data_IF_818062840633
#
_entry.id   IF_818062840633
#
_cell.length_a   1.000
_cell.length_b   1.000
_cell.length_c   1.000
_cell.angle_alpha   90.00
_cell.angle_beta   90.00
_cell.angle_gamma   90.00
#
_symmetry.space_group_name_H-M   'P 1'
#
loop_
_entity.id
_entity.type
_entity.pdbx_description
1 polymer ?
#
# COMPACT_ATOMS: atom_id res chain seq x y z
N UNK A 1 -5.33 -4.93 -12.43
CA UNK A 1 -5.42 -4.67 -11.15
C UNK A 1 -4.85 -4.29 -9.80
N UNK A 2 -5.14 -3.78 -8.86
CA UNK A 2 -4.38 -3.17 -8.04
C UNK A 2 -4.88 -3.87 -6.66
N UNK A 3 -3.88 -4.29 -5.34
CA UNK A 3 -4.59 -3.80 -4.30
C UNK A 3 -4.04 -3.07 -3.75
N UNK A 4 -4.68 -2.39 -2.44
CA UNK A 4 -4.39 -1.12 -2.04
C UNK A 4 -3.37 0.05 -2.38
N UNK A 5 -3.66 0.39 -3.56
CA UNK A 5 -2.95 1.47 -4.58
C UNK A 5 -4.06 2.76 -4.47
N UNK A 6 -3.05 3.65 -4.30
CA UNK A 6 -3.73 5.06 -4.20
C UNK A 6 -3.19 5.45 -5.48
N UNK A 7 -4.43 6.22 -5.87
CA UNK A 7 -4.50 7.04 -7.50
C UNK A 7 -4.01 8.09 -7.26
N UNK A 8 -3.39 9.02 -6.35
CA UNK A 8 -2.23 9.86 -6.27
C UNK A 8 -2.69 11.11 -5.51
N UNK A 9 -2.18 12.12 -5.32
CA UNK A 9 -2.17 13.08 -4.63
C UNK A 9 -2.55 14.16 -5.32
N UNK A 10 -3.75 15.10 -4.57
CA UNK A 10 -4.61 16.08 -5.87
C UNK A 10 -4.01 17.21 -5.24
N UNK A 11 -3.28 17.22 -4.41
CA UNK A 11 -3.03 18.93 -4.05
C UNK A 11 -1.54 18.96 -3.47
N UNK A 12 -0.58 20.35 -3.83
CA UNK A 12 0.54 20.45 -3.30
C UNK A 12 0.83 20.22 -1.95
N UNK A 13 -0.17 20.46 -1.20
CA UNK A 13 0.89 20.55 0.22
C UNK A 13 0.60 19.17 0.52
N UNK A 14 -0.73 18.47 0.10
CA UNK A 14 -0.31 16.63 0.65
C UNK A 14 0.63 16.41 0.00
N UNK A 15 1.18 16.44 -1.27
CA UNK A 15 2.22 16.28 -1.93
C UNK A 15 3.70 16.64 -1.14
N UNK A 16 3.51 17.69 -0.83
CA UNK A 16 4.67 18.25 -0.04
C UNK A 16 5.26 17.62 1.07
N UNK A 17 4.15 17.60 2.28
CA UNK A 17 3.76 16.45 3.57
C UNK A 17 4.42 15.06 2.80
N UNK A 18 4.04 14.50 2.03
CA UNK A 18 4.21 13.22 1.66
C UNK A 18 5.80 13.21 0.91
N UNK A 19 6.45 13.91 0.48
CA UNK A 19 8.13 14.22 0.37
C UNK A 19 8.72 14.28 1.68
N UNK A 20 8.33 15.03 2.10
CA UNK A 20 9.02 15.30 3.99
C UNK A 20 9.24 13.84 4.37
N UNK A 21 7.69 13.56 4.42
CA UNK A 21 7.48 12.14 5.16
C UNK A 21 8.23 10.89 4.01
N UNK A 22 8.39 10.53 3.10
CA UNK A 22 9.35 9.56 2.44
C UNK A 22 10.71 9.89 2.95
N UNK A 23 10.87 11.40 2.76
CA UNK A 23 12.44 11.79 2.75
C UNK A 23 12.79 11.52 4.01
N UNK A 24 11.77 11.49 4.84
CA UNK A 24 12.55 10.70 6.88
C UNK A 24 12.74 9.53 6.38
N UNK A 25 11.99 8.87 6.01
CA UNK A 25 11.76 6.96 5.96
C UNK A 25 13.10 6.85 5.14
N UNK A 26 13.73 7.53 4.07
CA UNK A 26 14.81 7.03 3.30
C UNK A 26 16.12 7.16 3.63
N UNK A 27 15.56 8.00 4.52
CA UNK A 27 17.12 8.21 5.89
C UNK A 27 17.03 7.37 6.67
N UNK A 28 16.22 7.18 7.17
CA UNK A 28 16.15 5.64 8.58
C UNK A 28 16.67 4.79 7.18
N UNK A 29 16.48 4.35 6.51
CA UNK A 29 16.74 2.92 5.87
C UNK A 29 18.05 3.30 5.26
N UNK A 30 18.38 3.80 5.17
CA UNK A 30 20.35 4.36 4.88
C UNK A 30 21.14 4.51 6.24
N UNK A 31 20.24 5.19 7.44
CA UNK A 31 21.19 4.79 9.15
C UNK A 31 20.94 3.84 9.65
N UNK A 32 19.70 3.85 9.88
CA UNK A 32 19.36 2.57 10.83
C UNK A 32 19.16 1.34 10.50
N UNK A 33 19.65 0.59 11.78
CA UNK A 33 19.25 -1.27 11.76
C UNK A 33 17.82 -0.95 10.84
N UNK A 34 17.62 -1.99 10.23
CA UNK A 34 16.40 -2.10 8.97
C UNK A 34 15.26 -2.63 10.23
N UNK A 35 15.37 -3.83 11.38
CA UNK A 35 14.59 -4.12 12.59
C UNK A 35 14.11 -2.99 13.33
N UNK A 36 14.67 -1.76 13.77
CA UNK A 36 14.34 -0.46 14.11
C UNK A 36 13.57 0.48 13.05
N UNK A 37 14.07 0.59 11.95
CA UNK A 37 12.55 0.85 10.66
C UNK A 37 11.55 0.33 10.57
N UNK A 38 11.91 -1.01 10.89
CA UNK A 38 10.44 -1.88 10.46
C UNK A 38 9.71 -2.07 11.33
N UNK A 39 10.19 -1.79 12.73
CA UNK A 39 8.96 -1.71 13.86
C UNK A 39 8.00 -0.69 13.85
N UNK A 40 9.25 0.44 13.26
CA UNK A 40 8.37 1.93 13.72
C UNK A 40 7.35 1.83 11.98
N UNK A 41 7.87 1.42 11.05
CA UNK A 41 7.25 1.28 9.73
C UNK A 41 5.82 1.00 10.07
N UNK A 42 5.61 -0.63 10.50
CA UNK A 42 4.42 -1.09 10.82
C UNK A 42 3.62 -0.37 12.01
N UNK A 43 3.86 0.22 12.46
CA UNK A 43 2.68 1.31 13.26
C UNK A 43 2.26 2.26 13.06
N UNK A 44 2.89 2.74 11.26
CA UNK A 44 2.27 3.48 10.27
C UNK A 44 0.26 3.12 10.78
N UNK A 45 -0.51 4.00 10.36
CA UNK A 45 -1.74 4.18 10.78
C UNK A 45 -2.47 3.21 9.20
N UNK A 46 -1.93 2.89 8.38
CA UNK A 46 -1.75 1.88 7.18
C UNK A 46 -2.40 0.43 7.71
N UNK A 47 -1.23 0.18 8.82
CA UNK A 47 -1.28 -1.14 9.44
C UNK A 47 -1.60 -0.93 10.45
N UNK A 48 -2.38 -0.40 11.00
CA UNK A 48 -2.93 -0.63 12.40
C UNK A 48 -4.23 -1.47 12.64
N UNK A 49 -4.49 -2.17 11.86
CA UNK A 49 -4.96 -4.08 12.00
C UNK A 49 -4.06 -4.78 12.61
N UNK A 50 -2.69 -4.68 12.05
CA UNK A 50 -1.73 -5.79 12.33
C UNK A 50 -1.77 -5.67 13.62
N UNK A 51 -1.90 -7.70 14.61
CA UNK A 51 -1.28 -8.19 15.45
C UNK A 51 -0.24 -7.25 15.93
N UNK A 52 0.50 -7.56 17.32
CA UNK A 52 1.96 -7.41 17.56
C UNK A 52 2.46 -8.41 16.94
N UNK A 53 2.32 -9.97 16.82
CA UNK A 53 2.64 -11.25 16.36
C UNK A 53 2.81 -10.70 14.77
N UNK A 54 1.89 -10.60 14.41
CA UNK A 54 2.08 -10.22 12.89
C UNK A 54 3.11 -8.85 12.69
N UNK A 55 3.48 -7.84 13.59
CA UNK A 55 4.28 -7.03 13.18
C UNK A 55 5.62 -7.28 13.49
N UNK A 56 5.59 -8.45 14.68
CA UNK A 56 7.41 -9.24 14.58
C UNK A 56 7.26 -10.06 13.28
N UNK A 57 6.86 -10.44 12.94
CA UNK A 57 6.95 -11.80 11.60
C UNK A 57 7.21 -10.66 10.74
N UNK A 58 6.84 -9.39 9.90
CA UNK A 58 7.24 -8.93 9.36
C UNK A 58 8.11 -8.03 8.92
N UNK A 59 8.20 -7.35 10.50
CA UNK A 59 9.66 -6.73 10.58
C UNK A 59 10.75 -7.72 10.56
N UNK A 60 11.12 -9.21 11.00
CA UNK A 60 11.83 -10.21 10.94
C UNK A 60 11.85 -10.46 9.63
N UNK A 61 11.02 -10.53 8.81
CA UNK A 61 11.18 -10.78 7.18
C UNK A 61 11.87 -9.27 6.13
N UNK A 62 11.39 -8.51 6.46
CA UNK A 62 11.51 -7.35 5.63
C UNK A 62 13.45 -6.79 6.16
N UNK A 63 13.38 -7.00 7.77
CA UNK A 63 14.87 -6.79 7.84
C UNK A 63 16.05 -7.35 7.15
N UNK A 64 15.21 -8.63 5.98
CA UNK A 64 16.69 -8.92 5.17
C UNK A 64 16.44 -8.21 4.23
N UNK A 65 16.50 -7.51 3.82
CA UNK A 65 16.57 -6.40 2.67
C UNK A 65 17.94 -5.50 2.79
N UNK A 66 17.93 -4.34 1.52
CA UNK A 66 19.56 -3.72 1.66
C UNK A 66 18.39 -2.07 1.77
N UNK A 67 18.81 -1.55 2.83
CA UNK A 67 18.68 0.19 3.34
C UNK A 67 18.83 1.13 2.66
N UNK A 68 19.93 1.06 1.57
CA UNK A 68 19.86 2.13 0.35
C UNK A 68 19.32 2.02 -1.04
N UNK A 69 18.74 0.82 -1.22
CA UNK A 69 18.17 0.24 -2.56
C UNK A 69 17.06 0.38 -1.99
N UNK A 70 16.01 -0.03 -0.72
CA UNK A 70 14.68 0.59 -0.18
C UNK A 70 14.63 2.21 -0.18
N UNK A 71 15.83 2.74 0.58
CA UNK A 71 15.70 4.28 0.54
C UNK A 71 15.81 4.85 -1.21
N UNK A 72 16.33 4.56 -2.01
CA UNK A 72 16.45 5.22 -3.38
C UNK A 72 15.31 4.54 -4.02
N UNK A 73 14.64 3.44 -4.26
CA UNK A 73 13.08 3.43 -4.81
C UNK A 73 11.79 3.72 -4.02
N UNK A 74 12.01 4.29 -2.48
CA UNK A 74 11.48 5.10 -2.04
C UNK A 74 11.24 6.33 -2.31
N UNK A 75 11.79 6.93 -2.43
CA UNK A 75 12.23 8.47 -3.15
C UNK A 75 11.99 8.27 -4.84
N UNK A 76 12.38 7.31 -5.63
CA UNK A 76 11.82 7.29 -6.94
C UNK A 76 10.81 7.26 -7.50
N UNK A 77 10.03 6.41 -6.52
CA UNK A 77 8.65 6.01 -6.39
C UNK A 77 7.44 6.65 -5.51
N UNK A 78 7.91 7.41 -4.74
CA UNK A 78 7.24 8.33 -3.92
C UNK A 78 5.79 8.56 -4.56
N UNK A 79 5.07 8.58 -3.62
CA UNK A 79 3.15 9.20 -3.95
C UNK A 79 3.13 10.90 -4.01
N UNK A 80 4.22 10.75 -3.31
CA UNK A 80 4.59 12.77 -3.61
C UNK A 80 4.74 13.19 -5.23
N UNK A 81 5.72 12.18 -5.87
CA UNK A 81 5.71 12.61 -7.30
C UNK A 81 4.97 11.86 -8.03
N UNK A 82 4.07 10.65 -7.63
CA UNK A 82 2.80 10.30 -8.80
C UNK A 82 1.74 11.25 -8.97
N UNK A 83 2.01 11.04 -10.29
CA UNK A 83 0.65 11.70 -10.96
C UNK A 83 -1.07 11.65 -10.11
N UNK A 84 -1.84 12.70 -10.45
CA UNK A 84 -3.39 12.11 -9.81
C UNK A 84 -4.07 11.06 -11.18
N UNK A 85 -3.82 9.86 -10.74
CA UNK A 85 -4.28 9.35 -11.97
C UNK A 85 -5.85 9.37 -12.06
N UNK A 86 -6.61 9.40 -10.99
CA UNK A 86 -8.24 9.40 -10.89
C UNK A 86 -9.12 9.70 -12.47
N UNK A 87 -8.76 10.44 -12.99
CA UNK A 87 -9.45 11.40 -14.78
C UNK A 87 -8.56 9.51 -15.47
N UNK A 88 -7.30 9.37 -15.54
CA UNK A 88 -6.78 8.06 -16.58
C UNK A 88 -7.89 6.98 -15.90
N UNK A 89 -7.61 6.63 -14.60
CA UNK A 89 -8.25 5.33 -14.32
C UNK A 89 -9.93 5.35 -14.60
N UNK A 90 -10.70 6.35 -14.43
CA UNK A 90 -11.79 6.80 -15.17
C UNK A 90 -11.73 5.92 -16.86
N UNK A 91 -11.84 6.92 -17.37
CA UNK A 91 -11.09 7.02 -18.51
C UNK A 91 -10.79 5.40 -19.35
N UNK A 92 -10.54 5.10 -18.46
CA UNK A 92 -9.85 3.50 -19.06
C UNK A 92 -10.91 2.82 -19.83
N UNK A 93 -10.80 2.43 -21.11
CA UNK A 93 -11.84 1.10 -21.75
C UNK A 93 -11.63 -0.53 -21.94
N UNK A 94 -10.81 -0.75 -20.97
CA UNK A 94 -10.75 -2.10 -20.17
C UNK A 94 -10.52 -2.35 -19.10
N UNK A 95 -11.63 -3.64 -18.29
CA UNK A 95 -11.73 -3.58 -16.84
C UNK A 95 -10.71 -3.42 -15.97
N UNK A 96 -10.99 -2.51 -14.73
CA UNK A 96 -9.96 -2.68 -14.08
C UNK A 96 -10.51 -2.77 -12.18
N UNK A 97 -9.84 -3.33 -11.92
CA UNK A 97 -10.63 -4.27 -10.68
C UNK A 97 -9.29 -3.57 -9.68
N UNK A 98 -9.79 -3.55 -8.18
CA UNK A 98 -9.28 -2.92 -7.28
C UNK A 98 -9.20 -3.84 -6.02
N UNK A 99 -8.39 -4.72 -5.24
CA UNK A 99 -8.62 -5.53 -4.34
C UNK A 99 -8.52 -4.44 -3.16
N UNK A 100 -8.90 -4.72 -2.01
CA UNK A 100 -9.22 -4.37 -0.57
C UNK A 100 -9.22 -4.99 0.22
N UNK A 101 -8.83 -4.78 1.64
CA UNK A 101 -8.89 -5.33 2.88
C UNK A 101 -10.47 -4.57 3.75
N UNK A 102 -11.22 -5.28 3.80
CA UNK A 102 -12.12 -4.91 4.60
C UNK A 102 -12.04 -3.91 5.67
N UNK A 103 -10.60 -4.45 6.70
CA UNK A 103 -9.92 -3.42 7.44
C UNK A 103 -9.41 -2.34 7.10
N UNK A 104 -8.98 -2.09 6.30
CA UNK A 104 -8.16 -0.54 4.93
C UNK A 104 -9.19 0.24 4.97
N UNK A 105 -9.63 0.90 5.90
CA UNK A 105 -10.94 2.27 5.57
C UNK A 105 -10.20 3.02 4.73
N UNK A 106 -8.85 3.44 4.49
CA UNK A 106 -8.40 4.56 3.73
C UNK A 106 -8.71 3.65 2.30
N UNK A 107 -8.66 3.12 1.95
CA UNK A 107 -7.99 2.58 0.30
C UNK A 107 -9.40 1.72 -0.03
N UNK A 108 -10.42 1.25 0.88
CA UNK A 108 -11.55 1.17 0.11
C UNK A 108 -12.77 2.36 0.17
N UNK A 109 -12.23 3.75 0.72
CA UNK A 109 -12.78 5.09 0.62
C UNK A 109 -12.01 5.60 -0.94
N UNK A 110 -10.64 5.41 -1.15
CA UNK A 110 -10.15 6.01 -2.72
C UNK A 110 -10.48 4.96 -3.57
N UNK A 111 -10.80 3.57 -3.27
CA UNK A 111 -11.57 2.73 -4.40
C UNK A 111 -12.47 3.20 -4.61
N UNK A 112 -13.46 3.98 -3.92
CA UNK A 112 -14.72 4.41 -5.12
C UNK A 112 -14.37 5.65 -5.28
N UNK A 113 -13.52 6.53 -5.19
CA UNK A 113 -13.34 7.78 -6.05
C UNK A 113 -12.41 7.30 -7.21
N UNK A 114 -11.90 5.86 -7.87
CA UNK A 114 -11.83 5.79 -9.41
C UNK A 114 -13.19 4.53 -9.33
N UNK A 115 -13.23 4.32 -11.04
CA UNK A 115 -14.15 3.63 -11.67
C UNK A 115 -13.67 2.15 -11.68
N UNK A 116 -13.65 1.91 -10.97
CA UNK A 116 -13.12 0.45 -10.55
C UNK A 116 -14.09 -0.84 -9.75
N UNK A 117 -13.90 -1.74 -10.30
CA UNK A 117 -14.31 -2.92 -9.89
C UNK A 117 -14.24 -3.19 -8.44
N UNK A 118 -14.52 -2.76 -6.89
CA UNK A 118 -13.48 -3.27 -6.06
C UNK A 118 -14.43 -4.52 -5.27
N UNK A 119 -13.23 -5.32 -4.78
CA UNK A 119 -13.19 -6.89 -4.30
C UNK A 119 -12.56 -6.24 -2.65
N UNK A 120 -13.85 -6.59 -2.08
CA UNK A 120 -13.74 -6.37 -0.24
C UNK A 120 -12.82 -7.95 0.55
N UNK A 121 -11.53 -7.46 0.72
CA UNK A 121 -11.25 -8.63 1.44
C UNK A 121 -11.39 -9.26 2.57
N UNK A 122 -12.20 -10.11 2.83
CA UNK A 122 -13.23 -10.38 4.88
C UNK A 122 -11.95 -10.56 5.72
N UNK A 123 -11.62 -9.83 6.35
CA UNK A 123 -11.04 -10.31 8.08
C UNK A 123 -9.53 -10.24 7.40
N UNK A 124 -9.42 -9.01 6.42
CA UNK A 124 -7.98 -8.64 6.08
C UNK A 124 -7.70 -6.93 5.97
N UNK A 125 -6.47 -6.58 6.37
CA UNK A 125 -6.40 -5.24 6.58
C UNK A 125 -5.30 -4.74 5.29
N UNK A 126 -4.43 -3.78 5.42
CA UNK A 126 -4.07 -3.20 3.70
C UNK A 126 -2.83 -4.64 2.93
N UNK A 127 -2.87 -5.42 3.61
CA UNK A 127 -1.92 -6.24 2.90
C UNK A 127 -2.55 -7.50 2.81
N UNK A 128 -3.85 -7.70 2.23
CA UNK A 128 -5.47 -8.41 2.05
C UNK A 128 -5.14 -9.79 1.42
N UNK A 129 -3.93 -10.25 0.19
CA UNK A 129 -3.20 -11.24 0.35
C UNK A 129 -2.20 -12.09 1.13
N UNK A 130 -2.15 -11.21 2.37
CA UNK A 130 -1.01 -11.93 3.12
C UNK A 130 -2.07 -12.30 4.42
N UNK A 131 -3.19 -11.56 4.69
CA UNK A 131 -3.78 -11.71 5.71
C UNK A 131 -5.02 -12.71 5.47
N UNK A 132 -5.24 -12.65 4.51
CA UNK A 132 -6.31 -13.76 3.77
C UNK A 132 -6.08 -14.07 2.62
N UNK A 133 -5.25 -15.15 2.40
CA UNK A 133 -4.58 -15.70 0.67
C UNK A 133 -5.93 -16.43 0.05
N UNK A 134 -6.57 -17.42 0.76
CA UNK A 134 -8.00 -17.74 0.16
C UNK A 134 -9.15 -16.88 -0.39
N UNK A 135 -9.12 -15.72 0.52
CA UNK A 135 -10.44 -14.55 -0.04
C UNK A 135 -9.62 -13.66 -1.68
N UNK A 136 -8.53 -13.72 -1.43
CA UNK A 136 -7.64 -12.81 -2.68
C UNK A 136 -7.98 -13.89 -3.84
N UNK A 137 -7.46 -15.42 -3.51
CA UNK A 137 -7.70 -16.41 -4.55
C UNK A 137 -9.01 -16.45 -5.06
N UNK A 138 -10.08 -16.67 -4.12
CA UNK A 138 -11.52 -16.41 -4.60
C UNK A 138 -11.52 -15.06 -5.50
N UNK A 139 -11.27 -13.90 -5.09
CA UNK A 139 -11.69 -12.73 -5.81
C UNK A 139 -10.77 -12.93 -7.21
N UNK A 140 -9.84 -13.28 -7.10
CA UNK A 140 -8.80 -13.63 -8.74
C UNK A 140 -9.58 -14.66 -9.42
N UNK A 141 -10.20 -15.77 -8.70
CA UNK A 141 -10.84 -17.09 -9.39
C UNK A 141 -12.37 -15.94 -9.68
N UNK A 142 -12.79 -15.40 -9.71
CA UNK A 142 -13.85 -14.29 -10.07
C UNK A 142 -13.90 -13.78 -11.30
N UNK A 143 -12.46 -12.48 -10.96
CA UNK A 143 -11.92 -12.14 -11.69
C UNK A 143 -11.35 -12.53 -13.04
N UNK A 144 -10.68 -13.97 -13.19
CA UNK A 144 -9.87 -14.44 -14.19
C UNK A 144 -10.93 -15.08 -15.21
N UNK A 145 -11.98 -15.84 -14.22
CA UNK A 145 -13.00 -16.84 -14.98
C UNK A 145 -12.66 -18.01 -14.80
N UNK A 146 -11.31 -18.11 -13.71
CA UNK A 146 -10.60 -19.41 -13.05
C UNK A 146 -11.60 -20.30 -11.94
#
# INVERSE_FOLDING_TARGET
MVEGGHPGLQNEQARAERRLSDGRWAERFRREPLSTVFHDWYQQPVFASLTAQQRQALTALRSQNNGETLAAMLEATSLAAQPDLREALNALTFPFYYLCGERDSKFRALAQEVAATCHVIRNAGHNAHRENPAGVVDSLAQILRL
#
